data_IF_376984625240
#
_entry.id   IF_376984625240
#
_cell.length_a   1.000
_cell.length_b   1.000
_cell.length_c   1.000
_cell.angle_alpha   90.00
_cell.angle_beta   90.00
_cell.angle_gamma   90.00
#
_symmetry.space_group_name_H-M   'P 1'
#
loop_
_entity.id
_entity.type
_entity.pdbx_description
1 polymer ?
#
# COMPACT_ATOMS: atom_id res chain seq x y z
N UNK A 1 -29.86 -16.36 -3.58
CA UNK A 1 -29.85 -15.25 -3.46
C UNK A 1 -28.57 -14.49 -1.67
N UNK A 2 -28.97 -15.52 -1.09
CA UNK A 2 -28.04 -15.42 -0.06
C UNK A 2 -26.20 -15.13 0.28
N UNK A 3 -26.16 -16.31 -0.86
CA UNK A 3 -24.51 -16.05 -1.45
C UNK A 3 -24.09 -14.69 -1.77
N UNK A 4 -24.55 -14.22 -2.55
CA UNK A 4 -24.70 -13.01 -3.41
C UNK A 4 -24.91 -11.98 -2.61
N UNK A 5 -25.82 -11.51 -1.60
CA UNK A 5 -25.78 -11.04 -0.47
C UNK A 5 -24.32 -10.87 0.97
N UNK A 6 -24.69 -12.24 1.26
CA UNK A 6 -23.16 -12.13 1.87
C UNK A 6 -22.20 -11.58 1.21
N UNK A 7 -21.56 -11.89 0.47
CA UNK A 7 -20.38 -11.73 -0.29
C UNK A 7 -20.16 -10.02 -0.48
N UNK A 8 -21.31 -9.78 -1.08
CA UNK A 8 -21.40 -8.01 -1.12
C UNK A 8 -21.53 -7.26 -0.17
N UNK A 9 -21.84 -7.85 0.97
CA UNK A 9 -22.37 -7.60 2.47
C UNK A 9 -21.13 -7.57 2.98
N UNK A 10 -20.23 -9.28 2.91
CA UNK A 10 -18.72 -9.47 3.57
C UNK A 10 -17.46 -8.42 2.90
N UNK A 11 -17.73 -8.66 1.56
CA UNK A 11 -16.43 -8.46 0.89
C UNK A 11 -16.47 -6.44 0.80
N UNK A 12 -17.64 -5.75 0.33
CA UNK A 12 -18.02 -4.47 0.43
C UNK A 12 -17.70 -3.92 1.69
N UNK A 13 -18.65 -4.42 2.35
CA UNK A 13 -18.82 -3.34 3.75
C UNK A 13 -17.99 -3.42 4.74
N UNK A 14 -17.23 -4.42 5.00
CA UNK A 14 -15.94 -4.42 5.86
C UNK A 14 -14.78 -3.87 4.79
N UNK A 15 -14.30 -3.53 4.51
CA UNK A 15 -13.27 -2.17 3.21
C UNK A 15 -13.89 -1.13 3.24
N UNK A 16 -15.28 -0.68 2.95
CA UNK A 16 -16.33 0.41 3.34
C UNK A 16 -16.08 1.06 4.73
N UNK A 17 -16.04 -0.01 5.93
CA UNK A 17 -15.88 0.64 7.34
C UNK A 17 -14.55 0.79 7.60
N UNK A 18 -13.17 0.07 7.18
CA UNK A 18 -11.90 0.57 7.28
C UNK A 18 -11.93 1.52 6.38
N UNK A 19 -12.24 1.73 5.26
CA UNK A 19 -12.28 3.09 4.73
C UNK A 19 -12.70 4.15 5.37
N UNK A 20 -14.06 4.62 5.33
CA UNK A 20 -14.90 4.98 6.60
C UNK A 20 -13.98 5.33 7.88
N UNK A 21 -13.69 4.52 8.67
CA UNK A 21 -12.61 4.78 9.79
C UNK A 21 -11.40 5.66 10.00
N UNK A 22 -10.73 5.43 8.46
CA UNK A 22 -9.68 6.19 8.13
C UNK A 22 -9.28 7.46 7.35
N UNK A 23 -11.00 7.90 7.17
CA UNK A 23 -11.60 9.16 6.75
C UNK A 23 -11.70 9.46 7.67
N UNK A 24 -12.14 9.30 8.40
CA UNK A 24 -12.81 10.14 9.64
C UNK A 24 -11.33 9.98 10.56
N UNK A 25 -10.50 9.30 10.61
CA UNK A 25 -9.27 9.86 11.65
C UNK A 25 -8.33 10.85 10.80
N UNK A 26 -8.24 10.93 9.64
CA UNK A 26 -7.92 11.75 8.42
C UNK A 26 -7.98 13.22 8.70
N UNK A 27 -9.67 13.49 8.45
CA UNK A 27 -10.09 14.68 8.83
C UNK A 27 -10.30 14.79 10.46
N UNK A 28 -10.02 14.27 11.56
CA UNK A 28 -10.01 14.78 13.06
C UNK A 28 -8.94 14.06 13.76
N UNK A 29 -8.04 14.02 13.47
CA UNK A 29 -6.66 13.58 14.23
C UNK A 29 -6.66 13.85 15.42
N UNK A 30 -7.22 14.44 15.97
CA UNK A 30 -7.12 15.10 17.89
C UNK A 30 -8.15 13.80 18.33
N UNK A 31 -9.13 13.11 17.68
CA UNK A 31 -9.43 11.83 18.08
C UNK A 31 -8.44 10.94 18.94
N UNK A 32 -7.66 10.46 17.99
CA UNK A 32 -6.40 9.81 18.65
C UNK A 32 -5.52 10.28 20.02
N UNK A 33 -5.44 9.92 21.18
CA UNK A 33 -5.00 9.97 22.43
C UNK A 33 -2.99 10.60 21.82
N UNK A 34 -2.52 11.38 22.65
CA UNK A 34 -0.95 11.57 21.96
C UNK A 34 0.26 10.57 22.42
N UNK A 35 -0.34 9.61 23.40
CA UNK A 35 -0.05 8.24 23.47
C UNK A 35 0.31 6.99 22.23
N UNK A 36 -0.50 7.42 21.49
CA UNK A 36 -1.24 6.59 20.43
C UNK A 36 -0.73 6.87 18.93
N UNK A 37 0.20 7.92 19.27
CA UNK A 37 0.32 8.85 17.78
C UNK A 37 1.62 7.91 17.21
N UNK A 38 2.33 7.89 17.91
CA UNK A 38 3.53 6.81 17.56
C UNK A 38 2.93 5.23 16.92
N UNK A 39 1.64 4.63 17.35
CA UNK A 39 1.00 3.84 17.10
C UNK A 39 0.40 4.49 15.46
N UNK A 40 -0.42 5.54 15.22
CA UNK A 40 -0.39 6.06 13.79
C UNK A 40 0.21 6.30 12.94
N UNK A 41 1.57 6.74 13.53
CA UNK A 41 2.56 7.17 12.12
C UNK A 41 3.89 5.81 12.03
N UNK A 42 3.77 4.69 13.07
CA UNK A 42 4.56 3.34 12.76
C UNK A 42 3.64 2.35 12.32
N UNK A 43 2.11 1.97 12.68
CA UNK A 43 1.04 1.31 12.80
C UNK A 43 1.26 0.75 11.08
N UNK A 44 1.17 1.49 10.03
CA UNK A 44 1.03 1.00 8.81
C UNK A 44 2.56 0.18 7.96
N UNK A 45 3.49 0.37 8.98
CA UNK A 45 4.76 -0.54 8.66
C UNK A 45 4.50 -1.28 9.33
N UNK A 46 4.45 -1.50 10.34
CA UNK A 46 4.11 -3.18 10.99
C UNK A 46 2.98 -4.15 10.31
N UNK A 47 1.47 -3.30 9.75
CA UNK A 47 0.54 -3.97 9.28
C UNK A 47 1.17 -4.52 8.16
N UNK A 48 1.80 -3.71 7.01
CA UNK A 48 2.78 -3.87 5.54
C UNK A 48 3.55 -4.96 5.61
N UNK A 49 4.39 -5.14 6.97
CA UNK A 49 5.14 -6.33 6.85
C UNK A 49 4.55 -6.96 7.76
N UNK A 50 3.33 -7.74 8.80
CA UNK A 50 3.10 -8.56 8.99
C UNK A 50 2.47 -8.69 7.73
N UNK A 51 1.54 -8.22 6.87
CA UNK A 51 0.54 -8.63 6.42
C UNK A 51 1.18 -9.53 4.76
N UNK A 52 2.83 -9.06 4.67
CA UNK A 52 3.96 -9.49 3.40
C UNK A 52 4.08 -10.58 3.93
N UNK A 53 4.59 -11.07 5.69
CA UNK A 53 5.06 -12.48 6.36
C UNK A 53 3.96 -13.20 6.27
N UNK A 54 2.52 -12.46 6.24
CA UNK A 54 1.50 -13.64 6.16
C UNK A 54 0.75 -14.20 4.84
N UNK A 55 1.22 -13.22 3.87
CA UNK A 55 0.74 -13.65 2.02
C UNK A 55 1.92 -14.24 1.78
N UNK A 56 2.90 -14.11 2.04
CA UNK A 56 4.34 -14.92 2.29
C UNK A 56 4.01 -16.25 2.26
N UNK A 57 3.61 -16.55 3.62
CA UNK A 57 3.19 -18.20 4.13
C UNK A 57 2.49 -18.31 3.56
N UNK A 58 1.56 -18.04 3.15
CA UNK A 58 0.29 -18.50 2.22
C UNK A 58 0.68 -18.95 1.09
N UNK A 59 1.48 -18.66 0.52
CA UNK A 59 2.28 -18.81 -0.98
C UNK A 59 1.25 -17.53 -2.01
N UNK A 60 0.76 -16.40 -1.16
CA UNK A 60 -0.14 -15.17 -1.97
C UNK A 60 0.96 -14.51 -2.68
N UNK A 61 1.81 -14.27 -3.68
CA UNK A 61 2.35 -13.93 -4.01
C UNK A 61 2.44 -11.75 -4.40
N UNK A 62 0.57 -12.19 -4.73
CA UNK A 62 -0.13 -10.82 -4.65
C UNK A 62 0.40 -10.01 -3.59
N UNK A 63 -0.58 -10.54 -2.47
CA UNK A 63 -0.37 -9.93 -1.15
C UNK A 63 1.07 -9.31 -0.59
N UNK A 64 1.92 -10.29 -0.88
CA UNK A 64 3.50 -9.99 -1.08
C UNK A 64 3.65 -8.41 -1.08
N UNK A 65 3.43 -8.25 -3.36
CA UNK A 65 3.36 -7.29 -3.97
C UNK A 65 2.64 -6.08 -3.53
N UNK A 66 1.93 -6.14 -2.93
CA UNK A 66 0.42 -4.89 -2.67
C UNK A 66 1.14 -5.18 -1.12
N UNK A 67 1.22 -5.29 -0.42
CA UNK A 67 1.80 -5.42 0.85
C UNK A 67 3.44 -4.23 0.66
N UNK A 68 4.64 -4.65 0.07
CA UNK A 68 5.55 -4.40 0.04
C UNK A 68 5.66 -2.58 -0.82
N UNK A 69 4.46 -2.92 -2.02
CA UNK A 69 4.31 -1.69 -2.64
C UNK A 69 3.72 -0.68 -1.61
N UNK A 70 2.75 -1.15 -0.68
CA UNK A 70 2.12 0.40 0.39
C UNK A 70 3.58 0.77 1.28
N UNK A 71 3.64 0.44 1.77
CA UNK A 71 4.79 -0.05 2.42
C UNK A 71 6.47 1.01 1.76
N UNK A 72 6.49 1.27 0.78
CA UNK A 72 7.45 2.29 0.37
C UNK A 72 6.41 2.93 0.17
N UNK A 73 5.46 3.50 -0.50
CA UNK A 73 4.99 4.11 -0.84
C UNK A 73 4.55 5.60 0.62
N UNK A 74 4.40 4.59 1.75
CA UNK A 74 4.33 5.14 3.29
C UNK A 74 5.61 5.66 3.42
N UNK A 75 6.73 5.02 3.58
CA UNK A 75 8.22 5.16 3.39
C UNK A 75 8.33 6.60 2.72
N UNK A 76 7.95 6.60 1.21
CA UNK A 76 8.47 7.76 0.96
C UNK A 76 7.46 8.92 1.16
N UNK A 77 6.51 8.56 1.60
CA UNK A 77 5.23 9.88 2.05
C UNK A 77 5.90 10.34 3.15
N UNK A 78 5.62 9.73 4.37
CA UNK A 78 6.00 9.88 5.70
C UNK A 78 7.43 9.57 5.83
N UNK A 79 8.39 8.85 5.24
CA UNK A 79 9.55 8.65 6.13
C UNK A 79 10.69 9.71 5.44
N UNK A 80 10.48 10.25 4.57
CA UNK A 80 11.96 10.96 3.78
C UNK A 80 11.28 11.97 3.21
N UNK A 81 11.83 13.11 4.01
CA UNK A 81 11.26 14.74 3.88
C UNK A 81 12.98 15.15 4.07
N UNK A 82 14.19 14.15 4.28
CA UNK A 82 15.32 14.09 4.33
C UNK A 82 16.60 14.35 2.94
N UNK A 83 16.44 15.51 1.98
CA UNK A 83 17.08 15.42 0.95
C UNK A 83 16.68 15.49 -0.37
N UNK A 84 15.47 15.59 -0.45
CA UNK A 84 14.17 15.81 -1.57
C UNK A 84 14.04 17.07 -1.15
N UNK A 85 14.05 17.56 -2.79
CA UNK A 85 13.27 18.98 -2.74
C UNK A 85 11.76 18.84 -2.57
N UNK A 86 11.06 20.50 -1.74
CA UNK A 86 10.05 20.70 -1.97
C UNK A 86 8.47 19.87 -3.36
N UNK A 87 9.28 20.54 -3.96
CA UNK A 87 8.69 20.32 -5.61
C UNK A 87 8.94 18.61 -5.96
N UNK A 88 10.17 17.90 -6.00
CA UNK A 88 10.19 16.61 -6.30
C UNK A 88 9.43 15.95 -4.74
N UNK A 89 9.38 16.06 -3.41
CA UNK A 89 7.75 15.59 -2.62
C UNK A 89 6.60 16.17 -3.27
N UNK A 90 5.97 16.79 -3.76
CA UNK A 90 4.90 17.19 -4.71
C UNK A 90 4.62 16.34 -5.58
N UNK A 91 5.80 15.50 -5.94
CA UNK A 91 5.95 15.17 -7.68
C UNK A 91 5.60 13.79 -7.12
N UNK A 92 6.68 13.32 -5.95
CA UNK A 92 6.68 12.05 -5.53
C UNK A 92 4.67 11.96 -4.99
N UNK A 93 4.34 13.02 -3.90
CA UNK A 93 2.77 12.87 -3.67
C UNK A 93 1.59 12.45 -4.90
N UNK A 94 1.99 13.24 -6.05
CA UNK A 94 0.86 13.24 -6.62
C UNK A 94 1.09 11.69 -7.99
N UNK A 95 2.36 11.30 -8.08
CA UNK A 95 2.81 10.04 -8.24
C UNK A 95 2.31 8.44 -7.26
N UNK A 96 2.50 8.99 -6.95
CA UNK A 96 1.88 8.08 -5.95
C UNK A 96 0.44 7.65 -5.73
N UNK A 97 -0.01 8.77 -5.86
CA UNK A 97 -1.91 8.82 -5.90
C UNK A 97 -2.27 8.22 -7.25
N UNK A 98 -1.41 8.19 -8.17
CA UNK A 98 -2.15 7.06 -9.41
C UNK A 98 -1.25 5.84 -10.24
N UNK A 99 0.15 5.78 -9.27
CA UNK A 99 0.95 4.73 -9.50
C UNK A 99 0.74 3.81 -8.68
N UNK A 100 0.02 3.70 -7.38
CA UNK A 100 -0.55 2.85 -6.48
C UNK A 100 -1.81 2.02 -6.99
N UNK A 101 -2.93 2.68 -6.87
CA UNK A 101 -4.38 2.22 -7.99
C UNK A 101 -4.10 1.31 -9.18
N UNK A 102 -2.95 1.79 -10.04
CA UNK A 102 -2.95 1.11 -11.37
C UNK A 102 -2.18 -0.09 -11.18
N UNK A 103 -1.22 -0.07 -10.14
CA UNK A 103 -0.20 -1.32 -9.90
C UNK A 103 -1.29 -2.04 -8.99
N UNK A 104 -1.69 -1.63 -8.03
CA UNK A 104 -3.18 -2.75 -7.38
C UNK A 104 -3.80 -3.33 -8.41
N UNK A 105 -4.29 -2.85 -9.72
CA UNK A 105 -5.41 -2.81 -10.70
C UNK A 105 -4.98 -3.75 -11.31
N UNK A 106 -3.38 -3.70 -11.97
CA UNK A 106 -2.70 -5.14 -12.44
C UNK A 106 -2.68 -6.29 -11.80
N UNK A 107 -2.07 -5.26 -10.85
CA UNK A 107 -1.94 -6.88 -9.68
C UNK A 107 -3.42 -7.74 -9.20
N UNK A 108 -4.52 -7.02 -9.69
CA UNK A 108 -5.91 -7.60 -9.76
C UNK A 108 -5.94 -8.45 -10.45
N UNK A 109 -5.56 -7.99 -11.52
CA UNK A 109 -5.69 -9.15 -12.48
C UNK A 109 -4.67 -10.42 -13.01
N UNK A 110 -3.56 -10.38 -12.14
CA UNK A 110 -2.68 -11.37 -12.43
C UNK A 110 -2.97 -12.51 -11.71
N UNK A 111 -2.92 -14.10 -12.23
CA UNK A 111 -2.59 -15.26 -11.79
C UNK A 111 -2.03 -15.40 -10.51
N UNK A 112 -2.17 -15.57 -9.29
CA UNK A 112 -1.29 -15.94 -7.88
C UNK A 112 -0.81 -16.91 -8.40
N UNK A 113 0.44 -16.56 -8.21
CA UNK A 113 1.82 -17.99 -8.31
C UNK A 113 2.69 -17.08 -7.38
N UNK A 114 3.44 -17.93 -6.67
CA UNK A 114 4.39 -17.35 -5.45
C UNK A 114 5.34 -16.60 -6.04
N UNK A 115 5.87 -16.15 -5.13
CA UNK A 115 6.63 -14.83 -5.53
C UNK A 115 8.10 -14.91 -5.72
N UNK A 116 8.79 -16.43 -6.02
CA UNK A 116 9.65 -16.35 -6.73
C UNK A 116 9.68 -16.39 -8.02
N UNK A 117 8.36 -16.89 -8.64
CA UNK A 117 8.27 -17.32 -10.16
C UNK A 117 8.93 -16.37 -11.27
N UNK A 118 9.98 -16.78 -12.22
CA UNK A 118 9.81 -15.50 -13.57
C UNK A 118 9.14 -14.14 -13.54
N UNK A 119 7.83 -14.82 -13.70
CA UNK A 119 6.79 -13.34 -13.83
C UNK A 119 6.86 -12.84 -12.93
N UNK A 120 6.85 -13.42 -11.21
CA UNK A 120 6.68 -12.64 -10.49
C UNK A 120 8.22 -11.77 -9.93
N UNK A 121 9.53 -12.09 -10.61
CA UNK A 121 10.85 -11.75 -10.62
C UNK A 121 10.44 -10.51 -11.53
N UNK A 122 10.06 -10.88 -12.60
CA UNK A 122 9.95 -9.72 -13.67
C UNK A 122 8.76 -8.36 -12.98
N UNK A 123 7.92 -8.71 -11.90
CA UNK A 123 7.18 -8.00 -11.28
C UNK A 123 8.15 -6.98 -10.13
N UNK A 124 8.88 -7.83 -9.70
CA UNK A 124 9.45 -7.02 -8.74
C UNK A 124 10.42 -5.66 -9.14
N UNK A 125 11.24 -6.43 -10.75
CA UNK A 125 12.18 -5.67 -11.51
C UNK A 125 11.38 -4.44 -12.13
N UNK A 126 9.66 -4.47 -12.62
CA UNK A 126 9.02 -3.61 -13.01
C UNK A 126 8.99 -2.42 -11.91
N UNK A 127 8.36 -2.80 -10.92
CA UNK A 127 7.77 -1.78 -9.58
C UNK A 127 9.39 -1.53 -8.94
N UNK A 128 10.50 -2.00 -8.89
CA UNK A 128 11.79 -1.24 -8.47
C UNK A 128 12.02 -0.34 -9.48
N UNK A 129 12.10 -0.68 -11.16
CA UNK A 129 12.56 0.35 -12.13
C UNK A 129 11.52 1.61 -11.96
N UNK A 130 10.11 1.44 -11.55
CA UNK A 130 9.36 2.18 -11.09
C UNK A 130 9.40 3.45 -9.98
N UNK A 131 9.69 2.63 -9.01
CA UNK A 131 10.34 3.45 -7.85
C UNK A 131 11.65 4.30 -8.45
N UNK A 132 12.70 3.50 -8.53
CA UNK A 132 13.48 4.28 -9.41
C UNK A 132 13.78 5.54 -10.13
N UNK A 133 12.65 5.24 -11.31
CA UNK A 133 12.77 6.14 -12.24
C UNK A 133 11.71 7.45 -11.25
N UNK A 134 10.73 7.20 -10.75
CA UNK A 134 10.34 7.88 -9.38
C UNK A 134 11.68 8.89 -8.50
N UNK A 135 11.89 8.69 -7.90
CA UNK A 135 13.18 8.91 -7.16
C UNK A 135 13.87 9.75 -8.04
N UNK A 136 14.65 9.11 -9.23
CA UNK A 136 15.20 10.25 -10.13
C UNK A 136 14.89 11.20 -10.49
N UNK A 137 13.31 11.18 -10.66
CA UNK A 137 12.88 12.78 -11.28
C UNK A 137 12.29 13.55 -10.31
N UNK A 138 12.02 13.38 -8.71
CA UNK A 138 12.19 13.93 -7.57
C UNK A 138 13.23 14.24 -7.14
N UNK A 139 14.37 14.10 -7.34
CA UNK A 139 16.01 14.65 -6.92
C UNK A 139 16.26 15.91 -8.00
#
# INVERSE_FOLDING_TARGET
MRRVYSIVVSAGLAPALILGACLVLAVSPTLVPAELAGLVRYGPFLLALLGGVIGWWFNRGRAVFVMALLLICYWLLVGNGAGISAEGLAFLQIATLYLVPLNLLFLGFTAERGVLNPRGIARMLILGLQIFVMLMLAG
#
